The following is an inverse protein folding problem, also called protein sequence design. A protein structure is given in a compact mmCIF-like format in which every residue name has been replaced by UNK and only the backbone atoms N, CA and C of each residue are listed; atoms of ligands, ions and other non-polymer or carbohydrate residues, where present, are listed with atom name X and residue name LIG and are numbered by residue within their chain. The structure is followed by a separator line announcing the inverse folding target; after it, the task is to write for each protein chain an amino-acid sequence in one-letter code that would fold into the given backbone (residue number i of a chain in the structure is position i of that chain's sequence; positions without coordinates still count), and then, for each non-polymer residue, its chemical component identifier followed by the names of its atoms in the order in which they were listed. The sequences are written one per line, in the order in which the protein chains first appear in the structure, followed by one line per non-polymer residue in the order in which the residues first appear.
data_IF_549875579457
#
_entry.id   IF_549875579457
#
_cell.length_a   1.000
_cell.length_b   1.000
_cell.length_c   1.000
_cell.angle_alpha   90.00
_cell.angle_beta   90.00
_cell.angle_gamma   90.00
#
_symmetry.space_group_name_H-M   'P 1'
#
loop_
_entity.id
_entity.type
_entity.pdbx_description
1 polymer ?
#
# COMPACT_ATOMS: atom_id res chain seq x y z
N UNK A 1 -59.26 -13.12 -19.02
CA UNK A 1 -57.77 -13.01 -19.67
C UNK A 1 -57.28 -11.76 -18.65
N UNK A 2 -57.86 -11.78 -17.48
CA UNK A 2 -57.06 -10.60 -16.65
C UNK A 2 -55.94 -11.34 -15.77
N UNK A 3 -56.37 -12.60 -15.18
CA UNK A 3 -55.43 -13.41 -14.00
C UNK A 3 -55.20 -14.47 -14.48
N UNK A 4 -54.99 -14.52 -16.06
CA UNK A 4 -53.51 -15.24 -16.61
C UNK A 4 -52.70 -14.25 -16.52
N UNK A 5 -52.69 -13.09 -17.03
CA UNK A 5 -51.76 -12.27 -17.21
C UNK A 5 -50.81 -12.04 -15.26
N UNK A 6 -51.55 -12.07 -14.49
CA UNK A 6 -51.14 -11.69 -13.21
C UNK A 6 -50.09 -13.15 -12.68
N UNK A 7 -50.97 -14.57 -13.52
CA UNK A 7 -50.07 -15.60 -12.62
C UNK A 7 -48.78 -15.40 -13.38
N UNK A 8 -48.33 -14.97 -14.88
CA UNK A 8 -47.08 -15.19 -15.26
C UNK A 8 -46.35 -14.02 -15.34
N UNK A 9 -47.08 -12.48 -14.31
CA UNK A 9 -45.76 -11.75 -14.04
C UNK A 9 -45.68 -11.86 -12.24
N UNK A 10 -46.40 -13.20 -11.77
CA UNK A 10 -45.95 -13.28 -10.07
C UNK A 10 -45.00 -14.54 -10.35
N UNK A 11 -45.31 -15.21 -11.43
CA UNK A 11 -44.11 -16.26 -11.70
C UNK A 11 -42.53 -15.82 -11.95
N UNK A 12 -42.62 -14.57 -13.16
CA UNK A 12 -41.79 -13.72 -13.27
C UNK A 12 -40.73 -13.11 -12.52
N UNK A 13 -41.67 -12.48 -11.72
CA UNK A 13 -41.41 -11.87 -10.26
C UNK A 13 -40.78 -12.80 -9.57
N UNK A 14 -41.60 -13.77 -9.16
CA UNK A 14 -40.44 -14.73 -8.25
C UNK A 14 -39.02 -15.02 -8.68
N UNK A 15 -39.10 -15.67 -10.03
CA UNK A 15 -37.92 -15.93 -10.84
C UNK A 15 -36.62 -14.80 -10.84
N UNK A 16 -37.02 -14.16 -10.98
CA UNK A 16 -36.36 -12.84 -10.98
C UNK A 16 -36.02 -12.32 -9.44
N UNK A 17 -36.46 -12.42 -8.33
CA UNK A 17 -36.26 -12.65 -6.63
C UNK A 17 -35.40 -13.65 -6.43
N UNK A 18 -35.78 -14.77 -7.31
CA UNK A 18 -34.75 -16.07 -6.70
C UNK A 18 -33.12 -15.86 -7.05
N UNK A 19 -33.02 -15.19 -8.60
CA UNK A 19 -31.80 -15.00 -9.21
C UNK A 19 -31.09 -14.05 -8.30
N UNK A 20 -31.88 -12.94 -8.75
CA UNK A 20 -30.91 -11.85 -7.66
C UNK A 20 -30.59 -11.56 -6.53
N UNK A 21 -31.30 -12.93 -5.20
CA UNK A 21 -30.64 -13.32 -3.88
C UNK A 21 -29.48 -14.31 -4.60
N UNK A 22 -29.62 -15.29 -5.34
CA UNK A 22 -28.79 -16.29 -5.52
C UNK A 22 -27.16 -15.40 -5.91
N UNK A 23 -27.42 -14.54 -6.83
CA UNK A 23 -26.46 -13.11 -7.11
C UNK A 23 -25.80 -12.50 -6.09
N UNK A 24 -26.59 -12.34 -4.94
CA UNK A 24 -26.65 -11.23 -4.28
C UNK A 24 -25.67 -12.17 -3.17
N UNK A 25 -26.27 -13.48 -3.09
CA UNK A 25 -25.22 -14.77 -2.01
C UNK A 25 -23.91 -14.55 -2.41
N UNK A 26 -23.76 -15.17 -4.01
CA UNK A 26 -22.33 -15.25 -4.44
C UNK A 26 -21.67 -13.87 -4.47
N UNK A 27 -21.92 -12.75 -4.47
CA UNK A 27 -21.49 -11.69 -4.02
C UNK A 27 -20.79 -11.05 -2.60
N UNK A 28 -21.56 -12.33 -1.92
CA UNK A 28 -21.62 -11.88 -0.14
C UNK A 28 -20.38 -13.01 0.00
N UNK A 29 -20.54 -14.06 -0.41
CA UNK A 29 -19.69 -15.06 -0.23
C UNK A 29 -18.14 -14.41 -0.89
N UNK A 30 -17.92 -13.92 -2.12
CA UNK A 30 -16.66 -13.49 -2.84
C UNK A 30 -15.83 -11.78 -1.96
N UNK A 31 -17.29 -11.66 -1.50
CA UNK A 31 -16.63 -10.47 -0.65
C UNK A 31 -15.85 -11.11 0.66
N UNK A 32 -16.77 -12.55 1.75
CA UNK A 32 -16.46 -12.43 2.74
C UNK A 32 -15.02 -13.61 2.66
N UNK A 33 -14.75 -13.74 1.22
CA UNK A 33 -13.45 -14.51 0.89
C UNK A 33 -12.38 -13.40 0.97
N UNK A 34 -12.44 -12.31 0.38
CA UNK A 34 -11.89 -10.80 0.36
C UNK A 34 -10.94 -10.75 1.67
N UNK A 35 -12.65 -10.59 2.47
CA UNK A 35 -12.09 -9.85 4.02
C UNK A 35 -11.75 -10.83 4.65
N UNK A 36 -11.22 -12.16 4.44
CA UNK A 36 -11.11 -13.10 5.64
C UNK A 36 -9.67 -12.45 6.11
N UNK A 37 -9.86 -12.25 7.59
CA UNK A 37 -8.46 -12.02 8.25
C UNK A 37 -7.48 -12.71 8.02
N UNK A 38 -7.30 -14.01 7.61
CA UNK A 38 -6.19 -14.64 6.77
C UNK A 38 -5.27 -14.06 6.11
N UNK A 39 -5.69 -12.90 5.49
CA UNK A 39 -5.10 -12.33 3.93
C UNK A 39 -3.86 -11.45 4.52
N UNK A 40 -2.97 -11.32 3.95
CA UNK A 40 -1.76 -10.30 4.60
C UNK A 40 -2.52 -9.19 4.06
N UNK A 41 -2.43 -8.03 4.64
CA UNK A 41 -2.68 -6.60 4.37
C UNK A 41 -1.54 -5.46 4.78
N UNK A 42 -1.98 -4.60 4.90
CA UNK A 42 -1.22 -3.39 5.01
C UNK A 42 -1.53 -3.26 6.65
N UNK A 43 -0.71 -2.93 7.33
CA UNK A 43 -0.70 -2.66 8.90
C UNK A 43 0.26 -1.60 9.53
N UNK A 44 -0.60 -0.42 9.83
CA UNK A 44 0.13 1.08 10.53
C UNK A 44 0.54 0.45 12.15
N UNK A 45 1.19 0.20 12.54
CA UNK A 45 2.19 0.37 14.06
C UNK A 45 2.98 1.33 14.40
N UNK A 46 2.15 2.66 15.17
CA UNK A 46 3.01 3.92 15.57
C UNK A 46 3.92 3.41 16.72
N UNK A 47 4.94 4.27 16.97
CA UNK A 47 5.55 3.94 18.18
C UNK A 47 5.91 5.85 18.70
N UNK A 48 5.75 5.91 19.78
CA UNK A 48 6.33 7.68 20.14
C UNK A 48 7.62 7.27 20.93
N UNK A 49 8.97 7.95 20.60
CA UNK A 49 10.00 7.51 20.97
C UNK A 49 10.36 8.78 21.93
N UNK A 50 11.16 9.02 22.21
CA UNK A 50 11.53 10.72 23.32
C UNK A 50 10.86 11.84 22.52
N UNK A 51 10.90 11.95 20.92
CA UNK A 51 10.27 12.64 20.34
C UNK A 51 8.90 13.50 20.93
N UNK A 52 8.13 12.58 22.13
CA UNK A 52 7.23 13.11 22.77
C UNK A 52 7.30 13.93 23.62
N UNK A 53 8.86 14.27 24.11
CA UNK A 53 9.21 15.47 25.27
C UNK A 53 9.59 16.78 24.40
N UNK A 54 9.51 16.84 23.20
CA UNK A 54 10.08 17.70 22.69
C UNK A 54 8.89 18.22 21.44
N UNK A 55 7.85 17.54 21.69
CA UNK A 55 6.51 18.10 20.68
C UNK A 55 7.03 17.91 19.50
N UNK A 56 7.56 16.21 18.82
CA UNK A 56 7.72 15.95 17.58
C UNK A 56 6.47 14.83 17.34
N UNK A 57 6.33 14.43 16.17
CA UNK A 57 4.58 13.18 16.07
C UNK A 57 5.32 11.85 16.33
N UNK A 58 5.16 10.76 16.63
CA UNK A 58 4.96 9.40 16.60
C UNK A 58 5.13 9.40 15.54
N UNK A 59 6.36 8.38 15.38
CA UNK A 59 6.61 7.49 14.22
C UNK A 59 5.51 6.39 13.56
N UNK A 60 5.28 6.48 12.62
CA UNK A 60 4.53 5.22 12.11
C UNK A 60 5.45 4.11 10.62
N UNK A 61 5.13 2.54 11.35
CA UNK A 61 5.50 1.80 10.21
C UNK A 61 4.44 1.25 9.41
N UNK A 62 4.67 0.60 8.88
CA UNK A 62 3.66 -0.02 7.64
C UNK A 62 4.09 -1.21 7.49
N UNK A 63 3.65 -2.20 7.38
CA UNK A 63 4.47 -3.44 7.77
C UNK A 63 2.79 -4.83 6.62
N UNK A 64 2.89 -5.53 6.13
CA UNK A 64 1.67 -6.73 5.74
C UNK A 64 2.24 -7.64 6.75
N UNK A 65 0.85 -8.06 6.98
CA UNK A 65 0.92 -8.97 8.06
C UNK A 65 -1.06 -9.31 8.35
N UNK A 66 -1.11 -10.32 9.22
CA UNK A 66 -2.59 -10.72 9.02
C UNK A 66 -3.48 -9.91 10.03
N UNK A 67 -3.37 -9.61 11.12
CA UNK A 67 -3.59 -8.86 12.53
C UNK A 67 -2.50 -7.95 12.65
N UNK A 68 -2.91 -7.14 13.70
CA UNK A 68 -1.95 -6.10 14.40
C UNK A 68 -1.25 -7.26 15.38
N UNK A 69 -1.06 -7.76 15.79
CA UNK A 69 -0.15 -8.76 16.89
C UNK A 69 0.69 -9.63 15.85
N UNK A 70 0.48 -9.69 14.79
CA UNK A 70 1.22 -10.20 13.97
C UNK A 70 1.63 -9.61 13.10
N UNK A 71 2.01 -7.96 13.21
CA UNK A 71 2.21 -6.83 12.37
C UNK A 71 3.32 -6.73 13.52
N UNK A 72 3.21 -6.60 15.24
CA UNK A 72 4.00 -6.02 15.29
C UNK A 72 5.45 -7.47 16.10
N UNK A 73 4.71 -8.04 15.35
CA UNK A 73 5.99 -9.79 15.43
C UNK A 73 6.57 -9.22 13.83
N UNK A 74 6.13 -8.72 12.88
CA UNK A 74 6.65 -8.81 11.98
C UNK A 74 7.87 -7.74 11.89
N UNK A 75 7.31 -6.33 12.47
CA UNK A 75 7.90 -5.84 12.67
C UNK A 75 9.62 -5.32 13.20
N UNK A 76 9.21 -6.19 14.23
CA UNK A 76 10.34 -6.70 15.08
C UNK A 76 11.11 -7.31 15.08
N UNK A 77 11.07 -7.81 12.92
CA UNK A 77 11.75 -8.89 12.77
C UNK A 77 12.97 -7.90 11.53
N UNK A 78 12.52 -6.80 11.67
CA UNK A 78 13.10 -6.21 10.28
C UNK A 78 14.19 -5.22 10.76
N UNK A 79 15.43 -5.12 10.09
CA UNK A 79 16.65 -4.72 10.23
C UNK A 79 16.36 -3.27 10.53
N UNK A 80 15.55 -2.51 9.37
CA UNK A 80 15.19 -1.19 9.65
C UNK A 80 14.99 -0.69 11.09
N UNK A 81 13.87 -1.74 11.13
CA UNK A 81 13.08 -1.23 12.93
C UNK A 81 13.97 -1.43 13.97
N UNK A 82 14.88 -2.26 13.74
CA UNK A 82 16.28 -2.83 14.89
C UNK A 82 16.94 -1.64 14.49
N UNK A 83 17.05 -0.94 13.61
CA UNK A 83 18.31 0.18 13.36
C UNK A 83 17.65 1.41 13.96
N UNK A 84 15.95 1.76 13.72
CA UNK A 84 15.63 2.92 14.71
C UNK A 84 15.78 2.53 15.61
N UNK A 85 15.65 1.27 15.83
CA UNK A 85 15.20 1.37 17.77
C UNK A 85 16.55 1.52 18.32
N UNK A 86 17.65 0.70 18.23
CA UNK A 86 18.81 1.04 18.67
C UNK A 86 19.80 2.45 18.59
N UNK A 87 19.09 3.25 17.62
CA UNK A 87 19.26 4.47 17.48
C UNK A 87 18.98 5.52 18.34
N UNK A 88 18.09 5.41 18.91
CA UNK A 88 16.93 5.71 19.54
C UNK A 88 17.51 5.14 20.88
N UNK A 89 18.25 3.91 21.92
CA UNK A 89 18.67 3.72 22.71
C UNK A 89 20.02 3.99 22.96
N UNK A 90 20.86 4.17 21.60
CA UNK A 90 22.14 4.66 22.18
C UNK A 90 22.20 6.30 22.14
N UNK A 91 21.08 6.53 22.04
CA UNK A 91 21.22 8.20 22.29
C UNK A 91 20.96 8.94 24.01
N UNK A 92 20.54 7.67 24.63
CA UNK A 92 20.03 7.58 26.19
C UNK A 92 20.53 6.92 27.34
N UNK A 93 21.42 7.40 28.11
CA UNK A 93 21.77 6.24 29.27
C UNK A 93 21.13 5.67 29.94
N UNK A 94 19.94 5.57 29.26
CA UNK A 94 18.90 4.64 30.35
C UNK A 94 17.99 3.98 29.55
N UNK A 95 18.69 3.40 27.86
CA UNK A 95 18.61 2.73 26.80
C UNK A 95 16.97 3.32 26.33
N UNK A 96 16.24 3.02 25.21
CA UNK A 96 15.20 2.92 24.39
C UNK A 96 13.89 3.65 24.87
N UNK A 97 13.91 4.82 24.41
CA UNK A 97 12.43 4.99 25.46
C UNK A 97 11.15 5.14 24.54
N UNK A 98 10.94 4.13 23.86
CA UNK A 98 10.23 3.85 22.88
C UNK A 98 8.98 3.61 23.37
N UNK A 99 7.98 4.03 23.37
CA UNK A 99 6.20 3.65 23.50
C UNK A 99 5.61 3.13 22.60
N UNK A 100 5.28 2.07 22.16
CA UNK A 100 3.79 1.43 21.56
C UNK A 100 2.77 2.21 21.82
N UNK A 101 1.71 2.83 20.32
CA UNK A 101 0.88 3.72 20.54
C UNK A 101 -0.69 2.77 20.06
N UNK A 102 -1.14 2.13 20.88
CA UNK A 102 -2.10 1.06 20.45
C UNK A 102 -3.24 2.18 19.62
N UNK A 103 -3.60 3.07 20.14
CA UNK A 103 -4.76 3.93 19.70
C UNK A 103 -4.74 4.52 18.08
N UNK A 104 -3.59 4.61 17.98
CA UNK A 104 -2.49 5.47 16.98
C UNK A 104 -2.36 4.18 15.59
N UNK A 105 -2.35 2.59 16.03
CA UNK A 105 -2.10 1.79 15.38
C UNK A 105 -3.20 1.43 14.83
N UNK A 106 -3.44 0.95 13.64
CA UNK A 106 -4.13 0.72 12.67
C UNK A 106 -4.25 -0.24 11.79
N UNK A 107 -5.35 -1.26 11.48
CA UNK A 107 -5.30 -1.90 9.73
C UNK A 107 -5.30 -0.73 8.59
N UNK A 108 -4.25 -0.91 7.33
CA UNK A 108 -4.38 -0.17 6.58
C UNK A 108 -3.43 0.92 6.57
N UNK A 109 -3.21 2.03 5.64
CA UNK A 109 -1.93 2.47 5.24
C UNK A 109 -2.92 4.17 5.79
N UNK A 110 -1.71 4.91 6.37
CA UNK A 110 -2.58 6.42 6.91
C UNK A 110 -3.01 7.09 5.40
N UNK A 111 -4.25 7.65 5.93
CA UNK A 111 -4.08 8.81 4.82
C UNK A 111 -3.40 9.60 4.78
N UNK A 112 -3.15 10.55 6.08
CA UNK A 112 -2.26 11.42 5.68
C UNK A 112 -0.80 11.17 7.10
N UNK A 113 0.28 12.12 6.84
CA UNK A 113 1.15 12.00 7.87
C UNK A 113 2.56 11.45 7.63
N UNK A 114 3.54 11.56 7.79
CA UNK A 114 4.47 10.49 7.30
C UNK A 114 4.45 8.93 7.91
N UNK A 115 5.24 8.46 7.01
CA UNK A 115 4.97 7.14 7.45
C UNK A 115 6.25 6.12 7.23
N UNK A 116 6.84 5.39 7.67
CA UNK A 116 7.98 4.06 7.47
C UNK A 116 7.33 3.14 6.41
N UNK A 117 7.66 3.15 4.94
CA UNK A 117 6.77 1.85 4.42
C UNK A 117 7.77 0.70 4.21
N UNK A 118 8.04 -0.45 5.18
CA UNK A 118 8.57 -1.69 5.17
C UNK A 118 8.28 -2.40 4.81
N UNK A 119 7.32 -2.39 3.75
CA UNK A 119 6.88 -3.72 3.23
C UNK A 119 7.38 -4.16 2.02
N UNK A 120 8.06 -3.47 1.49
CA UNK A 120 9.20 -3.58 0.42
C UNK A 120 10.48 -4.70 0.95
N UNK A 121 10.56 -4.42 2.41
CA UNK A 121 11.77 -5.19 3.27
C UNK A 121 11.36 -6.67 3.32
N UNK A 122 10.14 -6.49 3.40
CA UNK A 122 9.46 -7.84 4.20
C UNK A 122 9.54 -9.44 3.06
N UNK A 123 9.52 -8.79 1.70
CA UNK A 123 9.89 -9.61 0.66
C UNK A 123 11.33 -9.49 0.05
N UNK A 124 12.17 -9.55 0.01
CA UNK A 124 13.31 -9.00 -0.49
C UNK A 124 13.20 -9.93 -1.81
N UNK A 125 13.26 -9.19 -2.74
CA UNK A 125 12.80 -9.47 -4.21
C UNK A 125 13.55 -10.48 -4.19
N UNK A 126 13.63 -11.61 -5.08
CA UNK A 126 14.85 -12.67 -5.10
C UNK A 126 15.96 -12.15 -6.22
N UNK A 127 17.19 -11.56 -5.55
CA UNK A 127 18.22 -10.83 -6.64
C UNK A 127 18.03 -11.65 -7.77
N UNK A 128 18.30 -10.44 -8.84
CA UNK A 128 18.56 -11.92 -10.06
C UNK A 128 19.78 -12.79 -10.02
N UNK A 129 19.75 -13.49 -10.28
CA UNK A 129 21.05 -14.18 -10.86
C UNK A 129 22.35 -12.96 -11.18
N UNK A 130 23.26 -13.30 -10.52
CA UNK A 130 24.42 -12.43 -10.85
C UNK A 130 25.09 -12.39 -12.40
N UNK A 131 24.25 -12.03 -13.15
CA UNK A 131 24.52 -11.84 -14.79
C UNK A 131 26.19 -12.08 -14.60
N UNK A 132 27.11 -11.71 -15.37
CA UNK A 132 28.50 -12.15 -15.36
C UNK A 132 28.40 -10.17 -15.86
N UNK A 133 28.86 -9.27 -14.68
CA UNK A 133 29.56 -7.87 -14.74
C UNK A 133 29.95 -7.45 -16.12
N UNK A 134 29.24 -6.96 -17.18
CA UNK A 134 29.89 -6.24 -18.26
C UNK A 134 29.73 -4.36 -17.73
N UNK A 135 31.18 -4.54 -17.65
CA UNK A 135 31.87 -3.17 -17.24
C UNK A 135 31.21 -2.24 -18.50
N UNK A 136 29.89 -1.67 -18.57
CA UNK A 136 29.74 -0.45 -19.14
C UNK A 136 30.31 0.82 -19.08
N UNK A 137 32.08 0.72 -19.97
CA UNK A 137 32.82 1.45 -20.12
C UNK A 137 32.37 3.30 -20.17
N UNK A 138 32.24 3.75 -18.81
CA UNK A 138 32.11 5.48 -19.26
C UNK A 138 32.28 6.35 -20.40
N UNK A 139 31.49 6.61 -21.03
CA UNK A 139 31.82 7.19 -22.24
C UNK A 139 31.42 9.10 -22.35
N UNK A 140 32.89 9.88 -22.26
CA UNK A 140 32.95 10.93 -21.93
C UNK A 140 31.74 11.98 -22.85
N UNK A 141 31.01 12.68 -22.29
CA UNK A 141 30.14 13.34 -22.74
C UNK A 141 31.06 14.40 -23.12
N UNK A 142 31.16 14.95 -24.31
CA UNK A 142 31.42 15.93 -25.32
C UNK A 142 30.14 16.95 -25.68
N UNK A 143 30.68 18.23 -25.15
CA UNK A 143 30.03 19.45 -25.11
C UNK A 143 29.50 19.91 -26.79
N UNK A 144 27.80 20.06 -26.79
CA UNK A 144 27.43 20.44 -28.13
C UNK A 144 26.57 21.60 -27.61
N UNK A 145 27.33 22.76 -28.51
CA UNK A 145 26.35 23.70 -28.56
C UNK A 145 25.55 24.03 -29.88
N UNK A 146 24.52 24.50 -29.63
CA UNK A 146 23.68 24.63 -30.92
C UNK A 146 22.60 25.15 -30.32
N UNK A 147 21.80 26.22 -31.14
CA UNK A 147 21.09 26.86 -30.88
C UNK A 147 19.50 26.57 -31.67
N UNK A 148 18.14 26.74 -31.49
CA UNK A 148 17.13 26.35 -32.05
C UNK A 148 17.03 26.98 -33.68
N UNK A 149 16.50 26.17 -34.51
CA UNK A 149 15.57 27.25 -35.49
C UNK A 149 14.27 27.64 -35.20
N UNK A 150 14.03 28.65 -35.63
CA UNK A 150 12.42 29.49 -35.96
C UNK A 150 11.56 28.38 -36.80
N UNK A 151 9.99 28.44 -36.38
CA UNK A 151 9.00 28.43 -37.04
C UNK A 151 8.83 28.66 -38.59
N UNK A 152 8.17 27.99 -39.38
CA UNK A 152 7.92 28.38 -40.69
C UNK A 152 6.30 29.00 -40.62
N UNK A 153 6.09 29.86 -41.65
CA UNK A 153 4.58 30.16 -41.56
C UNK A 153 3.96 29.24 -42.59
N UNK A 154 1.86 29.53 -41.72
CA UNK A 154 0.96 28.76 -42.63
C UNK A 154 0.74 29.45 -44.28
N UNK A 155 0.73 28.73 -45.32
CA UNK A 155 -0.05 28.78 -46.70
C UNK A 155 -1.17 28.16 -46.81
N UNK A 156 -2.46 29.52 -46.52
CA UNK A 156 -3.71 28.98 -46.89
C UNK A 156 -3.82 28.27 -48.05
N UNK A 157 -5.36 27.30 -47.96
CA UNK A 157 -5.82 26.94 -49.64
C UNK A 157 -6.90 27.27 -49.70
N UNK A 158 -7.23 27.97 -50.99
CA UNK A 158 -8.13 28.80 -51.89
C UNK A 158 -8.80 27.64 -52.40
N UNK A 159 -9.70 28.19 -52.71
CA UNK A 159 -11.27 27.36 -53.46
C UNK A 159 -10.83 26.99 -54.78
#
# INVERSE_FOLDING_TARGET
MIEEHFADYDEARTSAAIEASDHLDGVVERLTALVDPSFPRAFTLTFAGRERHDGQAPISFVVTATGLDDAARVLATLPDFHAWYQADAASSEDGADIVYVPEQSHAGIPSSGEFVDLRGAQNPAPLPPAGPTHPSRARPAAPITGTPPAPAPAARTSH
#
